data_IF_577748102412
#
_entry.id   IF_577748102412
#
_cell.length_a   1.000
_cell.length_b   1.000
_cell.length_c   1.000
_cell.angle_alpha   90.00
_cell.angle_beta   90.00
_cell.angle_gamma   90.00
#
_symmetry.space_group_name_H-M   'P 1'
#
loop_
_entity.id
_entity.type
_entity.pdbx_description
1 polymer ?
#
# COMPACT_ATOMS: atom_id res chain seq x y z
N UNK A 1 -19.93 -11.40 27.57
CA UNK A 1 -19.47 -12.21 26.96
C UNK A 1 -19.84 -11.89 25.28
N UNK A 2 -20.83 -10.90 25.09
CA UNK A 2 -20.89 -10.47 23.53
C UNK A 2 -20.18 -9.80 22.92
N UNK A 3 -19.50 -8.81 23.61
CA UNK A 3 -18.73 -8.15 23.22
C UNK A 3 -17.62 -8.23 22.54
N UNK A 4 -16.51 -9.53 23.40
CA UNK A 4 -15.82 -10.10 22.73
C UNK A 4 -16.22 -10.89 22.02
N UNK A 5 -17.08 -11.79 21.17
CA UNK A 5 -17.32 -12.08 20.27
C UNK A 5 -17.46 -10.89 18.69
N UNK A 6 -18.47 -9.66 19.17
CA UNK A 6 -18.40 -8.71 17.84
C UNK A 6 -16.78 -8.68 18.11
N UNK A 7 -15.55 -8.23 18.93
CA UNK A 7 -14.53 -7.73 18.14
C UNK A 7 -13.78 -8.94 17.80
N UNK A 8 -13.98 -10.41 18.24
CA UNK A 8 -13.38 -11.18 17.01
C UNK A 8 -13.94 -11.52 15.66
N UNK A 9 -15.34 -10.92 15.50
CA UNK A 9 -16.36 -10.97 14.68
C UNK A 9 -15.71 -9.96 13.55
N UNK A 10 -15.21 -8.93 13.94
CA UNK A 10 -15.26 -7.80 13.33
C UNK A 10 -13.24 -7.98 13.12
N UNK A 11 -12.62 -8.60 13.57
CA UNK A 11 -11.20 -8.65 13.35
C UNK A 11 -10.97 -9.76 12.52
N UNK A 12 -11.94 -11.10 12.34
CA UNK A 12 -11.89 -12.08 11.30
C UNK A 12 -12.35 -11.56 10.00
N UNK A 13 -12.95 -10.34 9.81
CA UNK A 13 -12.98 -9.72 8.19
C UNK A 13 -11.88 -8.53 7.79
N UNK A 14 -10.63 -8.27 8.59
CA UNK A 14 -9.75 -7.73 7.92
C UNK A 14 -9.47 -8.72 6.57
N UNK A 15 -9.72 -7.76 5.39
CA UNK A 15 -10.30 -8.11 4.30
C UNK A 15 -8.24 -7.86 3.87
N UNK A 16 -7.94 -9.11 3.97
CA UNK A 16 -6.16 -8.94 3.50
C UNK A 16 -6.13 -8.60 1.87
N UNK A 17 -5.92 -6.93 1.82
CA UNK A 17 -5.74 -6.61 0.18
C UNK A 17 -3.89 -6.68 0.13
N UNK A 18 -3.92 -7.71 -0.96
CA UNK A 18 -2.76 -7.81 -1.30
C UNK A 18 -2.40 -7.20 -2.45
N UNK A 19 -0.94 -6.33 -2.29
CA UNK A 19 -0.72 -5.12 -2.92
C UNK A 19 0.42 -5.76 -4.13
N UNK A 20 0.91 -5.51 -5.42
CA UNK A 20 1.69 -5.96 -5.77
C UNK A 20 2.96 -4.37 -6.16
N UNK A 21 3.71 -4.58 -5.68
CA UNK A 21 4.90 -3.20 -5.89
C UNK A 21 6.10 -3.51 -6.47
N UNK A 22 6.57 -2.87 -7.60
CA UNK A 22 7.43 -2.58 -8.61
C UNK A 22 8.74 -2.17 -8.06
N UNK A 23 10.09 -2.82 -7.08
CA UNK A 23 10.68 -2.16 -6.49
C UNK A 23 12.38 -2.05 -7.27
N UNK A 24 13.01 -1.12 -6.73
CA UNK A 24 14.65 -0.67 -7.41
C UNK A 24 15.03 -1.79 -6.82
N UNK A 25 16.77 -1.63 -7.34
CA UNK A 25 17.95 -2.61 -6.85
C UNK A 25 18.20 -2.55 -5.46
N UNK A 26 17.33 -1.43 -4.90
CA UNK A 26 17.82 -1.08 -3.05
C UNK A 26 16.34 -1.61 -2.22
N UNK A 27 15.67 -2.36 -2.74
CA UNK A 27 14.39 -2.85 -2.44
C UNK A 27 13.21 -1.91 -2.55
N UNK A 28 13.32 -0.14 -3.04
CA UNK A 28 12.57 0.67 -2.17
C UNK A 28 11.36 0.83 -3.66
N UNK A 29 9.78 0.69 -3.05
CA UNK A 29 8.73 0.29 -3.99
C UNK A 29 8.90 2.10 -4.72
N UNK A 30 9.01 1.83 -6.30
CA UNK A 30 8.39 2.68 -6.96
C UNK A 30 7.22 3.12 -7.83
N UNK A 31 6.64 1.60 -7.81
CA UNK A 31 5.01 1.73 -8.09
C UNK A 31 4.57 0.59 -7.84
N UNK A 32 3.35 0.96 -7.53
CA UNK A 32 2.18 0.07 -6.82
C UNK A 32 1.29 -0.19 -7.84
N UNK A 33 1.28 -1.76 -8.83
CA UNK A 33 0.42 -2.07 -9.39
C UNK A 33 -0.69 -2.99 -9.13
N UNK A 34 -1.67 -2.68 -9.86
CA UNK A 34 -2.88 -2.93 -9.99
C UNK A 34 -3.28 -4.36 -10.45
N UNK A 35 -4.24 -5.18 -10.10
CA UNK A 35 -4.65 -6.39 -10.59
C UNK A 35 -4.61 -6.23 -11.83
N UNK A 36 -5.84 -5.62 -12.56
CA UNK A 36 -5.32 -5.08 -14.07
C UNK A 36 -4.25 -4.77 -14.55
N UNK A 37 -2.77 -4.79 -14.24
CA UNK A 37 -1.43 -4.24 -14.75
C UNK A 37 -1.16 -2.68 -14.85
N UNK A 38 -2.46 -1.93 -14.43
CA UNK A 38 -2.28 -0.70 -14.24
C UNK A 38 -1.34 -0.22 -12.64
N UNK A 39 -1.00 0.68 -13.14
CA UNK A 39 0.02 1.35 -12.22
C UNK A 39 -1.27 2.85 -10.96
N UNK A 40 -1.30 2.32 -10.35
CA UNK A 40 -2.32 2.58 -9.12
C UNK A 40 -1.29 4.02 -8.48
N UNK A 41 0.32 3.82 -8.25
CA UNK A 41 0.60 4.47 -7.85
C UNK A 41 2.40 4.48 -8.41
N UNK A 42 2.89 5.60 -8.37
CA UNK A 42 4.14 5.57 -8.39
C UNK A 42 4.95 6.40 -7.61
N UNK A 43 6.21 6.34 -6.81
CA UNK A 43 7.02 7.55 -6.73
C UNK A 43 8.45 7.43 -7.08
N UNK A 44 8.46 8.33 -7.00
CA UNK A 44 10.72 8.38 -7.39
C UNK A 44 11.22 8.86 -6.15
N UNK A 45 12.41 8.24 -5.93
CA UNK A 45 13.59 8.65 -4.73
C UNK A 45 14.68 9.36 -5.40
N UNK A 46 15.34 10.35 -4.70
CA UNK A 46 16.61 10.68 -5.02
C UNK A 46 17.63 9.52 -4.52
N UNK A 47 18.43 9.64 -4.90
CA UNK A 47 20.20 9.12 -4.27
C UNK A 47 20.06 8.88 -2.78
N UNK A 48 19.65 9.71 -1.91
CA UNK A 48 19.14 9.65 -0.54
C UNK A 48 18.22 8.86 0.17
N UNK A 49 17.75 8.54 -1.07
CA UNK A 49 16.28 7.94 -0.83
C UNK A 49 15.26 8.68 -0.53
N UNK A 50 15.63 10.12 -0.31
CA UNK A 50 14.41 11.20 -0.01
C UNK A 50 13.13 11.12 -1.34
N UNK A 51 12.19 10.98 -0.73
CA UNK A 51 11.11 11.28 -1.81
C UNK A 51 10.95 12.32 -2.58
N UNK A 52 11.01 12.64 -3.91
CA UNK A 52 10.93 13.33 -4.73
C UNK A 52 9.77 14.14 -5.39
N UNK A 53 8.99 13.10 -5.46
CA UNK A 53 7.44 12.92 -5.97
C UNK A 53 6.69 11.74 -6.55
N UNK A 54 5.51 11.80 -6.14
CA UNK A 54 4.15 10.82 -6.06
C UNK A 54 3.41 11.20 -6.80
N UNK A 55 3.15 10.25 -7.95
CA UNK A 55 1.56 10.25 -8.93
C UNK A 55 0.90 9.08 -7.83
N UNK A 56 -0.61 9.45 -7.48
CA UNK A 56 -1.69 8.53 -7.26
C UNK A 56 -2.95 8.46 -8.38
N UNK A 57 -3.46 7.79 -8.36
CA UNK A 57 -4.53 7.83 -9.36
C UNK A 57 -5.89 7.22 -8.36
N UNK A 58 -5.48 6.43 -6.81
CA UNK A 58 -6.69 6.10 -6.05
C UNK A 58 -6.37 6.42 -4.67
N UNK A 59 -7.53 6.30 -4.36
CA UNK A 59 -7.63 7.04 -2.69
C UNK A 59 -7.45 6.15 -2.21
N UNK A 60 -7.46 4.80 -1.95
CA UNK A 60 -6.71 4.08 -1.40
C UNK A 60 -4.49 4.04 -1.12
N UNK A 61 -4.19 4.80 -1.75
CA UNK A 61 -3.37 4.58 -0.93
C UNK A 61 -2.25 5.14 -0.14
N UNK A 62 -3.02 6.44 0.17
CA UNK A 62 -2.81 7.39 1.24
C UNK A 62 -2.61 6.95 2.85
N UNK A 63 -3.24 5.63 3.06
CA UNK A 63 -3.28 4.91 4.21
C UNK A 63 -2.27 3.99 4.53
N UNK A 64 -1.39 3.99 3.17
CA UNK A 64 -0.32 2.66 3.56
C UNK A 64 0.76 3.14 3.17
N UNK A 65 1.16 4.79 3.08
CA UNK A 65 2.46 4.82 2.97
C UNK A 65 2.68 5.73 4.01
N UNK A 66 2.17 5.52 5.62
CA UNK A 66 2.74 6.30 7.07
C UNK A 66 2.47 4.54 7.52
N UNK A 67 3.67 3.90 7.79
CA UNK A 67 4.27 3.52 8.96
C UNK A 67 5.89 3.22 9.65
#
# INVERSE_FOLDING_TARGET
MEQIKIQMEQEHMALRKTHLYHCDHRGLPLALIQTDGRIAWSAEYDEFYHFRKERSNMEMITLTIIS
#
